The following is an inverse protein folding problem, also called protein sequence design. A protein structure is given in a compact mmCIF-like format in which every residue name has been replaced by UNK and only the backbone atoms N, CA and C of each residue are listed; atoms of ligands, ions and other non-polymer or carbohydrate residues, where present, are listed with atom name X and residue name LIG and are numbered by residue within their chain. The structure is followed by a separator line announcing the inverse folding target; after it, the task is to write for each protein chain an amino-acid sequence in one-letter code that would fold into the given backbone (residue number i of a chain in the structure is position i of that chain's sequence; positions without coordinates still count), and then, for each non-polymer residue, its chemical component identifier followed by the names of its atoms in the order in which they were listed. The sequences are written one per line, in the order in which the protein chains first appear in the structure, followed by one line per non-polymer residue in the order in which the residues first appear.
data_IF_327779703184
#
_entry.id   IF_327779703184
#
_cell.length_a   1.000
_cell.length_b   1.000
_cell.length_c   1.000
_cell.angle_alpha   90.00
_cell.angle_beta   90.00
_cell.angle_gamma   90.00
#
_symmetry.space_group_name_H-M   'P 1'
#
loop_
_entity.id
_entity.type
_entity.pdbx_description
1 polymer ?
#
# COMPACT_ATOMS: atom_id res chain seq x y z
N UNK A 1 30.55 -14.82 14.86
CA UNK A 1 30.35 -13.03 14.89
C UNK A 1 30.43 -12.10 13.64
N UNK A 2 29.46 -12.79 13.02
CA UNK A 2 29.10 -12.09 11.17
C UNK A 2 27.99 -12.45 11.14
N UNK A 3 26.54 -12.37 11.93
CA UNK A 3 25.52 -12.11 11.92
C UNK A 3 24.78 -11.05 12.05
N UNK A 4 25.65 -10.37 12.80
CA UNK A 4 24.65 -9.15 13.84
C UNK A 4 25.25 -7.90 12.79
N UNK A 5 26.14 -7.86 12.09
CA UNK A 5 26.90 -6.83 11.27
C UNK A 5 25.78 -6.89 10.04
N UNK A 6 25.21 -7.50 9.32
CA UNK A 6 24.29 -7.36 7.95
C UNK A 6 22.88 -6.52 8.38
N UNK A 7 22.92 -7.27 9.89
CA UNK A 7 21.43 -5.97 10.37
C UNK A 7 21.10 -4.92 10.46
N UNK A 8 22.37 -4.06 10.66
CA UNK A 8 23.04 -2.65 11.41
C UNK A 8 23.23 -2.35 10.38
N UNK A 9 23.55 -2.45 9.03
CA UNK A 9 23.58 -1.94 7.52
C UNK A 9 22.07 -1.66 6.98
N UNK A 10 21.11 -2.27 7.21
CA UNK A 10 20.03 -2.48 6.40
C UNK A 10 19.08 -1.19 7.54
N UNK A 11 19.02 -0.93 8.93
CA UNK A 11 18.46 -0.09 9.80
C UNK A 11 19.19 1.64 8.98
N UNK A 12 20.01 1.66 8.39
CA UNK A 12 20.55 2.72 7.67
C UNK A 12 20.17 3.45 6.60
N UNK A 13 19.05 2.66 6.34
CA UNK A 13 18.08 3.51 4.97
C UNK A 13 16.91 3.87 4.90
N UNK A 14 16.39 4.37 6.51
CA UNK A 14 14.86 4.50 6.28
C UNK A 14 14.45 5.86 7.39
N UNK A 15 13.98 6.76 6.68
CA UNK A 15 12.85 7.39 7.69
C UNK A 15 11.43 7.20 6.89
N UNK A 16 10.69 6.36 7.51
CA UNK A 16 9.33 6.12 7.55
C UNK A 16 8.55 6.71 8.54
N UNK A 17 7.92 7.60 7.63
CA UNK A 17 6.63 8.54 7.98
C UNK A 17 5.30 7.88 7.88
N UNK A 18 4.35 6.85 8.42
CA UNK A 18 3.31 7.01 8.30
C UNK A 18 2.13 8.59 8.44
N UNK A 19 1.50 8.53 7.22
CA UNK A 19 0.72 9.87 6.64
C UNK A 19 0.36 9.70 8.53
N UNK A 20 0.56 10.98 9.05
CA UNK A 20 -0.01 11.87 10.10
C UNK A 20 -1.45 12.29 9.88
N UNK A 21 -2.14 11.34 9.88
CA UNK A 21 -4.09 11.37 9.79
C UNK A 21 -4.84 10.29 9.62
N UNK A 22 -4.71 9.36 10.87
CA UNK A 22 -5.97 8.73 10.99
C UNK A 22 -5.40 7.38 12.06
N UNK A 23 -6.21 8.11 13.17
CA UNK A 23 -5.65 7.77 14.83
C UNK A 23 -5.97 6.61 15.15
N UNK A 24 -4.98 5.99 15.98
CA UNK A 24 -5.06 4.89 16.78
C UNK A 24 -6.14 5.26 17.89
N UNK A 25 -6.77 3.39 18.00
CA UNK A 25 -7.47 3.08 18.93
C UNK A 25 -6.72 1.68 19.30
N UNK A 26 -6.57 1.67 20.35
CA UNK A 26 -5.11 0.94 21.23
C UNK A 26 -6.81 0.28 21.95
N UNK A 27 -7.15 -1.36 22.03
CA UNK A 27 -7.50 -1.59 23.59
C UNK A 27 -7.80 -3.35 24.03
N UNK A 28 -6.91 -3.54 24.38
CA UNK A 28 -6.21 -4.85 25.16
C UNK A 28 -7.58 -5.31 25.56
N UNK A 29 -7.38 -7.55 25.69
CA UNK A 29 -8.65 -8.17 25.72
C UNK A 29 -7.97 -9.55 26.27
N UNK A 30 -7.06 -10.12 26.67
CA UNK A 30 -6.67 -11.33 27.14
C UNK A 30 -7.54 -12.66 27.78
N UNK A 31 -8.28 -13.74 26.89
CA UNK A 31 -8.97 -14.04 28.22
C UNK A 31 -8.43 -15.70 27.53
N UNK A 32 -7.97 -16.40 28.54
CA UNK A 32 -7.43 -17.78 28.48
C UNK A 32 -8.71 -18.72 28.79
N UNK A 33 -9.09 -19.08 27.98
CA UNK A 33 -9.90 -20.71 28.21
C UNK A 33 -9.39 -22.19 27.31
N UNK A 34 -9.26 -22.92 28.13
CA UNK A 34 -9.05 -24.45 27.38
C UNK A 34 -10.45 -25.31 26.85
N UNK A 35 -10.27 -25.65 26.37
CA UNK A 35 -11.30 -27.01 25.62
C UNK A 35 -10.54 -28.02 24.11
N UNK A 36 -10.56 -29.30 24.94
CA UNK A 36 -10.27 -30.26 23.89
C UNK A 36 -10.09 -30.42 22.66
N UNK A 37 -9.40 -31.39 22.16
CA UNK A 37 -9.06 -31.61 20.48
C UNK A 37 -10.26 -32.37 20.32
N UNK A 38 -10.58 -31.92 19.09
CA UNK A 38 -11.41 -32.67 17.86
C UNK A 38 -10.56 -32.75 16.60
N UNK A 39 -10.64 -33.98 16.45
CA UNK A 39 -9.67 -34.56 15.20
C UNK A 39 -10.55 -34.03 13.98
N UNK A 40 -11.26 -33.32 13.21
CA UNK A 40 -11.97 -32.80 11.95
C UNK A 40 -11.39 -32.25 10.67
N UNK A 41 -11.39 -33.21 9.85
CA UNK A 41 -10.69 -32.61 8.75
C UNK A 41 -11.62 -31.59 8.09
N UNK A 42 -11.96 -30.20 8.85
CA UNK A 42 -12.76 -29.12 8.07
C UNK A 42 -11.74 -28.81 7.10
N UNK A 43 -11.86 -28.88 5.74
CA UNK A 43 -11.05 -27.96 4.59
C UNK A 43 -11.71 -26.95 5.22
N UNK A 44 -10.51 -25.57 5.78
CA UNK A 44 -10.94 -24.64 6.02
C UNK A 44 -11.06 -24.23 4.66
N UNK A 45 -12.06 -23.45 4.07
CA UNK A 45 -13.11 -22.41 3.65
C UNK A 45 -12.05 -21.10 3.72
N UNK A 46 -11.10 -20.64 3.80
CA UNK A 46 -10.54 -19.24 3.61
C UNK A 46 -11.56 -18.19 3.39
N UNK A 47 -11.75 -17.55 4.43
CA UNK A 47 -12.46 -16.16 4.53
C UNK A 47 -12.83 -15.68 2.93
N UNK A 48 -14.17 -16.60 3.16
CA UNK A 48 -14.99 -15.80 1.71
C UNK A 48 -14.66 -14.78 1.34
N UNK A 49 -13.75 -14.52 0.37
CA UNK A 49 -14.18 -12.85 0.03
C UNK A 49 -15.57 -12.35 -0.07
N UNK A 50 -15.51 -11.28 0.77
CA UNK A 50 -16.90 -10.63 0.65
C UNK A 50 -16.58 -10.31 -0.98
N UNK A 51 -18.49 -10.94 -1.86
CA UNK A 51 -17.87 -10.89 -2.97
C UNK A 51 -17.89 -8.84 -3.31
N UNK A 52 -16.80 -8.84 -4.46
CA UNK A 52 -17.26 -7.23 -4.51
C UNK A 52 -19.01 -6.81 -4.62
N UNK A 53 -19.50 -5.82 -4.19
CA UNK A 53 -20.33 -5.30 -3.72
C UNK A 53 -21.01 -5.12 -5.32
N UNK A 54 -22.01 -5.66 -6.09
CA UNK A 54 -22.29 -5.34 -7.07
C UNK A 54 -22.80 -4.37 -7.96
N UNK A 55 -21.78 -3.85 -8.77
CA UNK A 55 -21.69 -2.57 -8.91
C UNK A 55 -22.12 -1.80 -9.99
N UNK A 56 -23.01 -2.55 -10.45
CA UNK A 56 -24.51 -2.62 -11.19
C UNK A 56 -25.29 -2.31 -10.84
N UNK A 57 -25.51 -2.96 -9.61
CA UNK A 57 -26.67 -2.67 -8.96
C UNK A 57 -26.27 -1.22 -8.03
N UNK A 58 -25.07 -0.89 -7.14
CA UNK A 58 -24.95 0.14 -7.06
C UNK A 58 -25.21 1.31 -7.98
N UNK A 59 -25.27 1.10 -9.04
CA UNK A 59 -25.10 2.23 -9.89
C UNK A 59 -26.53 2.52 -10.40
N UNK A 60 -27.34 1.58 -11.00
CA UNK A 60 -28.96 1.62 -10.88
C UNK A 60 -29.82 2.05 -9.84
N UNK A 61 -28.94 1.90 -8.43
CA UNK A 61 -29.79 2.91 -7.67
C UNK A 61 -29.19 4.22 -7.20
N UNK A 62 -27.53 4.56 -7.73
CA UNK A 62 -27.38 5.93 -7.86
C UNK A 62 -28.25 6.67 -9.11
N UNK A 63 -28.91 6.15 -9.78
CA UNK A 63 -29.91 6.49 -11.41
C UNK A 63 -31.15 7.18 -10.42
N UNK A 64 -31.34 6.27 -9.75
CA UNK A 64 -33.10 6.10 -9.03
C UNK A 64 -32.87 7.14 -7.86
N UNK A 65 -32.06 7.44 -7.53
CA UNK A 65 -31.63 8.78 -6.12
C UNK A 65 -31.51 10.38 -6.88
N UNK A 66 -30.94 10.13 -7.68
CA UNK A 66 -31.08 11.25 -8.80
C UNK A 66 -32.35 11.53 -9.20
N UNK A 67 -33.24 10.68 -9.79
CA UNK A 67 -34.53 10.75 -10.11
C UNK A 67 -35.53 10.88 -9.31
N UNK A 68 -35.00 10.97 -7.93
CA UNK A 68 -36.08 11.14 -6.81
C UNK A 68 -35.26 12.17 -6.32
N UNK A 69 -34.57 13.21 -6.61
CA UNK A 69 -34.14 14.89 -6.09
C UNK A 69 -32.97 13.95 -4.97
N UNK A 70 -32.33 13.20 -5.18
CA UNK A 70 -31.89 12.61 -3.60
C UNK A 70 -30.15 12.48 -4.09
N UNK A 71 -29.69 13.10 -4.23
CA UNK A 71 -28.15 13.70 -4.85
C UNK A 71 -26.80 13.09 -3.96
N UNK A 72 -27.31 13.00 -2.63
CA UNK A 72 -26.13 12.98 -1.41
C UNK A 72 -26.19 11.17 -1.24
N UNK A 73 -26.89 10.69 -1.74
CA UNK A 73 -27.53 9.05 -1.75
C UNK A 73 -27.02 8.61 -2.87
N UNK A 74 -26.82 9.32 -3.97
CA UNK A 74 -26.88 8.81 -5.28
C UNK A 74 -25.26 9.04 -4.99
N UNK A 75 -24.59 9.85 -4.59
CA UNK A 75 -23.10 9.25 -4.95
C UNK A 75 -22.22 8.44 -3.76
N UNK A 76 -23.28 8.15 -2.17
CA UNK A 76 -22.81 7.47 -1.62
C UNK A 76 -23.10 5.73 -2.25
N UNK A 77 -24.38 5.97 -3.71
CA UNK A 77 -23.95 4.41 -4.23
C UNK A 77 -22.93 4.55 -5.44
N UNK A 78 -22.41 5.52 -5.97
CA UNK A 78 -21.53 5.87 -6.64
C UNK A 78 -20.25 5.15 -6.24
N UNK A 79 -19.85 5.86 -5.00
CA UNK A 79 -18.81 5.29 -4.22
C UNK A 79 -18.84 3.67 -3.78
N UNK A 80 -19.87 2.71 -3.58
CA UNK A 80 -19.84 1.52 -3.66
C UNK A 80 -19.59 1.28 -4.62
N UNK A 81 -19.71 1.91 -6.12
CA UNK A 81 -19.97 0.96 -7.50
C UNK A 81 -18.33 0.94 -8.17
N UNK A 82 -17.60 2.48 -7.63
CA UNK A 82 -16.64 2.99 -7.89
C UNK A 82 -15.54 1.92 -6.86
N UNK A 83 -15.96 1.40 -5.46
CA UNK A 83 -14.55 0.70 -4.95
C UNK A 83 -15.48 -0.72 -5.08
N UNK A 84 -16.04 -1.05 -5.47
CA UNK A 84 -15.99 -2.41 -6.27
C UNK A 84 -15.65 -2.32 -7.99
N UNK A 85 -15.42 -1.75 -8.53
CA UNK A 85 -14.85 -1.94 -10.06
C UNK A 85 -13.76 -1.57 -9.68
N UNK A 86 -13.13 -0.28 -8.64
CA UNK A 86 -11.87 -0.77 -8.44
C UNK A 86 -10.86 -1.72 -8.03
N UNK A 87 -11.88 -2.53 -6.88
CA UNK A 87 -11.61 -3.48 -6.39
C UNK A 87 -11.46 -4.85 -7.03
N UNK A 88 -12.20 -5.33 -7.92
CA UNK A 88 -11.78 -6.00 -9.30
C UNK A 88 -11.19 -6.33 -10.38
N UNK A 89 -10.05 -5.26 -10.39
CA UNK A 89 -9.08 -4.95 -10.89
C UNK A 89 -7.75 -5.91 -10.62
N UNK A 90 -7.13 -6.51 -11.55
CA UNK A 90 -6.11 -7.12 -10.29
C UNK A 90 -5.18 -5.91 -9.80
N UNK A 91 -4.51 -6.32 -9.41
CA UNK A 91 -3.59 -5.68 -8.13
C UNK A 91 -1.99 -5.26 -8.74
N UNK A 92 -2.41 -3.76 -9.02
CA UNK A 92 -1.27 -3.03 -9.81
C UNK A 92 -1.04 -1.73 -9.30
N UNK A 93 0.24 -1.45 -9.60
CA UNK A 93 1.13 0.04 -9.06
C UNK A 93 0.07 1.46 -10.26
N UNK A 94 -0.83 1.81 -10.29
CA UNK A 94 -1.60 2.64 -11.23
C UNK A 94 -0.48 4.39 -11.44
N UNK A 95 -0.11 4.35 -10.45
CA UNK A 95 1.35 5.22 -10.36
C UNK A 95 2.60 4.91 -9.27
N UNK A 96 3.44 5.27 -9.35
CA UNK A 96 4.72 5.27 -8.69
C UNK A 96 5.34 6.49 -9.23
N UNK A 97 5.45 7.75 -8.57
CA UNK A 97 6.31 8.81 -8.98
C UNK A 97 7.46 9.11 -8.08
N UNK A 98 8.32 9.57 -8.45
CA UNK A 98 9.60 10.43 -7.63
C UNK A 98 8.55 11.58 -7.24
N UNK A 99 8.78 11.82 -6.18
CA UNK A 99 8.77 13.57 -5.78
C UNK A 99 9.84 13.83 -4.35
N UNK A 100 9.73 15.38 -4.20
CA UNK A 100 10.56 16.18 -4.14
C UNK A 100 10.76 15.66 -2.76
N UNK A 101 9.29 15.06 -1.87
CA UNK A 101 9.33 14.77 -0.59
C UNK A 101 8.30 13.72 -0.29
N UNK A 102 8.10 13.76 0.67
CA UNK A 102 6.49 12.84 1.53
C UNK A 102 5.42 13.66 0.86
N UNK A 103 4.74 12.67 0.72
CA UNK A 103 3.25 13.56 0.39
C UNK A 103 2.30 13.59 1.42
N UNK A 104 1.49 14.71 1.29
CA UNK A 104 0.63 15.21 2.68
C UNK A 104 -0.46 14.65 2.87
N UNK A 105 -1.23 14.18 1.51
CA UNK A 105 -2.41 13.62 1.20
C UNK A 105 -2.31 12.93 -0.45
N UNK A 106 -3.08 12.13 -0.41
CA UNK A 106 -3.96 11.42 -1.70
C UNK A 106 -3.32 12.55 -2.50
N UNK A 107 -2.73 12.28 -3.75
CA UNK A 107 -2.41 13.17 -4.76
C UNK A 107 -1.92 14.56 -4.40
N UNK A 108 -1.44 14.53 -3.07
CA UNK A 108 -1.10 16.00 -2.76
C UNK A 108 0.68 15.44 -2.20
N UNK A 109 1.41 15.65 -3.21
CA UNK A 109 2.76 15.46 -3.22
C UNK A 109 3.43 16.13 -4.37
N UNK A 110 4.50 16.75 -4.32
CA UNK A 110 5.13 17.28 -5.43
C UNK A 110 6.18 16.92 -6.53
N UNK A 111 6.01 16.74 -7.68
CA UNK A 111 6.77 15.81 -8.74
C UNK A 111 8.06 16.24 -8.65
N UNK A 112 8.87 14.89 -9.04
CA UNK A 112 10.54 15.53 -8.73
C UNK A 112 10.80 15.46 -10.44
N UNK A 113 10.91 16.87 -10.74
CA UNK A 113 11.91 16.69 -12.24
C UNK A 113 12.63 15.77 -12.41
N UNK A 114 12.64 15.02 -13.71
CA UNK A 114 13.62 13.96 -14.23
C UNK A 114 15.13 14.19 -13.97
N UNK A 115 16.23 13.59 -12.90
CA UNK A 115 17.53 13.65 -13.41
C UNK A 115 18.09 12.96 -12.41
N UNK A 116 19.68 12.69 -11.99
CA UNK A 116 19.83 12.05 -11.27
C UNK A 116 20.29 12.90 -9.52
N UNK A 117 20.12 12.09 -8.51
CA UNK A 117 20.02 12.11 -7.41
C UNK A 117 21.44 12.93 -7.01
N UNK A 118 21.91 14.11 -6.74
CA UNK A 118 23.11 14.57 -6.05
C UNK A 118 23.10 13.14 -4.81
N UNK A 119 24.49 12.92 -4.53
CA UNK A 119 24.98 11.83 -3.26
C UNK A 119 24.13 12.45 -2.02
N UNK A 120 23.76 11.32 -1.44
CA UNK A 120 22.91 11.64 0.10
C UNK A 120 21.51 12.28 -0.08
N UNK A 121 21.17 12.75 -1.24
CA UNK A 121 19.49 13.01 -1.48
C UNK A 121 18.58 12.25 -1.21
N UNK A 122 17.75 11.62 -0.21
CA UNK A 122 16.36 10.78 -0.39
C UNK A 122 16.09 10.43 -1.40
N UNK A 123 15.56 9.20 -2.12
CA UNK A 123 14.33 9.10 -2.95
C UNK A 123 13.67 8.87 -2.29
N UNK A 124 12.31 9.90 -2.53
CA UNK A 124 11.07 9.70 -2.33
C UNK A 124 10.33 9.53 -3.45
N UNK A 125 9.29 8.65 -2.64
CA UNK A 125 8.20 8.02 -4.03
C UNK A 125 6.93 8.09 -3.19
N UNK A 126 5.77 8.62 -4.37
CA UNK A 126 4.38 8.54 -4.11
C UNK A 126 4.05 7.27 -5.34
N UNK A 127 2.54 6.78 -4.41
CA UNK A 127 2.55 5.47 -4.88
C UNK A 127 0.75 5.06 -4.95
N UNK A 128 0.57 4.68 -5.74
CA UNK A 128 -1.08 4.52 -5.87
C UNK A 128 -1.06 3.11 -5.98
N UNK A 129 -2.11 2.40 -5.95
CA UNK A 129 -2.22 1.09 -5.63
C UNK A 129 -3.74 0.88 -6.57
N UNK A 130 -3.61 0.08 -7.34
CA UNK A 130 -5.42 -0.61 -7.64
C UNK A 130 -5.64 -2.27 -7.26
N UNK A 131 -7.07 -2.07 -7.06
CA UNK A 131 -7.47 -3.85 -6.92
C UNK A 131 -6.92 -4.85 -5.85
N UNK A 132 -6.97 -3.53 -4.75
CA UNK A 132 -6.77 -4.20 -3.33
C UNK A 132 -8.19 -5.21 -2.74
N UNK A 133 -8.48 -5.84 -2.04
CA UNK A 133 -9.66 -6.48 -1.83
C UNK A 133 -9.53 -5.56 -0.35
N UNK A 134 -10.84 -5.65 -0.15
CA UNK A 134 -11.32 -4.63 1.23
C UNK A 134 -12.32 -5.68 2.11
N UNK A 135 -12.04 -5.21 3.40
CA UNK A 135 -13.47 -6.13 3.98
C UNK A 135 -14.38 -5.11 4.67
N UNK A 136 -15.47 -5.54 5.38
CA UNK A 136 -16.52 -4.49 5.56
C UNK A 136 -17.11 -4.97 6.65
N UNK A 137 -17.02 -4.51 7.88
CA UNK A 137 -17.68 -5.04 9.08
C UNK A 137 -18.19 -4.03 10.29
N UNK A 138 -18.89 -3.78 11.02
CA UNK A 138 -19.48 -3.09 11.50
C UNK A 138 -19.38 -1.58 11.32
N UNK A 139 -19.50 -1.16 10.13
CA UNK A 139 -20.08 -0.19 9.35
C UNK A 139 -18.52 0.77 8.66
N UNK A 140 -17.63 -0.29 8.63
CA UNK A 140 -16.35 -0.12 8.64
C UNK A 140 -15.24 -0.60 7.47
N UNK A 141 -14.81 0.30 6.44
CA UNK A 141 -14.55 -0.38 5.03
C UNK A 141 -13.02 -0.64 5.98
N UNK A 142 -12.20 -1.72 5.44
CA UNK A 142 -10.50 -2.20 6.01
C UNK A 142 -9.68 -2.44 5.03
N UNK A 143 -8.28 -1.90 4.19
CA UNK A 143 -7.71 -2.51 3.65
C UNK A 143 -6.46 -2.42 4.27
N UNK A 144 -5.22 -3.02 3.52
CA UNK A 144 -4.03 -3.48 4.21
C UNK A 144 -3.30 -3.58 2.89
N UNK A 145 -1.55 -2.95 3.15
CA UNK A 145 -1.02 -3.01 2.39
C UNK A 145 0.57 -3.28 2.90
N UNK A 146 0.98 -3.75 2.53
CA UNK A 146 2.81 -4.34 2.92
C UNK A 146 3.89 -4.28 1.94
N UNK A 147 4.81 -3.72 2.05
CA UNK A 147 5.88 -3.30 0.91
C UNK A 147 7.13 -3.79 1.32
N UNK A 148 7.93 -4.10 0.31
CA UNK A 148 9.36 -5.01 0.34
C UNK A 148 10.21 -4.01 -0.58
N UNK A 149 11.56 -3.70 -0.49
CA UNK A 149 12.56 -3.33 -1.25
C UNK A 149 13.60 -3.94 -2.02
N UNK A 150 13.97 -3.82 -3.05
CA UNK A 150 15.57 -4.26 -3.58
C UNK A 150 16.01 -2.83 -4.42
N UNK A 151 17.49 -3.19 -4.02
CA UNK A 151 18.40 -2.39 -4.53
C UNK A 151 18.90 -3.11 -5.11
N UNK A 152 19.13 -2.43 -6.53
CA UNK A 152 19.88 -3.23 -8.14
C UNK A 152 20.92 -2.62 -8.55
N UNK A 153 22.01 -2.77 -8.81
CA UNK A 153 23.06 -2.20 -9.86
C UNK A 153 22.57 -1.97 -11.20
N UNK A 154 23.44 -1.57 -12.19
CA UNK A 154 23.53 -1.97 -13.89
C UNK A 154 23.42 -3.24 -13.85
N UNK A 155 23.98 -4.07 -13.29
CA UNK A 155 24.26 -5.45 -13.78
C UNK A 155 22.78 -6.15 -13.69
N UNK A 156 22.20 -5.64 -12.30
CA UNK A 156 21.01 -6.86 -11.81
C UNK A 156 21.95 -7.39 -10.89
N UNK A 157 22.82 -7.08 -10.17
CA UNK A 157 23.22 -7.08 -8.83
C UNK A 157 22.53 -6.78 -7.73
N UNK A 158 22.08 -7.36 -6.59
CA UNK A 158 21.39 -6.84 -5.53
C UNK A 158 22.41 -6.55 -4.64
N UNK A 159 22.60 -4.93 -4.45
CA UNK A 159 23.22 -4.49 -3.24
C UNK A 159 22.52 -3.92 -2.03
N UNK A 160 21.16 -4.50 -1.95
CA UNK A 160 21.04 -4.38 -0.31
C UNK A 160 19.18 -4.71 -0.58
N UNK A 161 18.11 -4.34 0.60
CA UNK A 161 17.01 -4.65 0.22
C UNK A 161 16.53 -4.38 2.06
N UNK A 162 15.02 -3.97 2.05
CA UNK A 162 14.21 -4.85 3.40
C UNK A 162 12.81 -4.99 3.22
N UNK A 163 12.72 -6.37 3.72
CA UNK A 163 11.07 -6.75 3.87
C UNK A 163 10.30 -6.17 4.41
N UNK A 164 9.06 -6.11 4.29
CA UNK A 164 8.27 -5.73 5.07
C UNK A 164 8.83 -4.31 5.73
N UNK A 165 9.18 -3.35 5.05
CA UNK A 165 9.36 -1.71 5.51
C UNK A 165 8.18 -1.49 5.74
N UNK A 166 7.12 -1.61 5.48
CA UNK A 166 5.77 -0.54 5.36
C UNK A 166 4.60 -1.78 5.72
N UNK A 167 3.79 -1.40 6.64
CA UNK A 167 3.04 -2.50 6.84
C UNK A 167 1.63 -1.65 7.53
N UNK A 168 0.33 -0.99 6.20
CA UNK A 168 -0.33 0.24 6.30
C UNK A 168 -1.62 0.21 6.39
N UNK A 169 -2.24 -0.38 7.13
CA UNK A 169 -3.85 -0.85 7.82
C UNK A 169 -4.71 0.61 6.93
N UNK A 170 -5.36 0.41 6.38
CA UNK A 170 -6.44 1.77 5.94
C UNK A 170 -7.83 1.51 6.15
N UNK A 171 -8.66 2.51 7.19
CA UNK A 171 -10.34 2.14 8.02
C UNK A 171 -10.73 3.16 7.31
N UNK A 172 -12.07 2.90 6.58
CA UNK A 172 -12.87 4.28 6.12
C UNK A 172 -14.48 3.94 6.58
N UNK A 173 -15.13 5.07 7.26
CA UNK A 173 -16.44 4.94 7.26
C UNK A 173 -17.31 5.17 6.31
N UNK A 174 -16.71 5.44 4.90
CA UNK A 174 -17.13 5.50 3.62
C UNK A 174 -16.39 4.91 2.29
N UNK A 175 -17.23 4.18 1.13
CA UNK A 175 -15.98 3.57 0.46
C UNK A 175 -15.37 4.59 -0.02
N UNK A 176 -14.27 4.23 -0.38
CA UNK A 176 -12.81 4.86 -0.81
C UNK A 176 -11.99 4.23 -1.88
N UNK A 177 -11.22 4.61 -2.63
CA UNK A 177 -10.54 4.28 -3.31
C UNK A 177 -9.15 5.69 -3.45
N UNK A 178 -9.28 6.57 -2.82
CA UNK A 178 -7.95 7.11 -2.09
C UNK A 178 -6.87 6.74 -0.85
N UNK A 179 -6.34 5.59 -1.60
CA UNK A 179 -5.37 4.24 -1.24
C UNK A 179 -3.77 4.92 -2.08
N UNK A 180 -3.27 5.65 -1.10
CA UNK A 180 -1.74 6.25 -1.55
C UNK A 180 -0.64 5.45 -0.18
N UNK A 181 0.76 5.31 -1.03
CA UNK A 181 1.61 4.94 -0.14
C UNK A 181 3.16 6.17 -0.23
N UNK A 182 3.20 6.42 0.56
CA UNK A 182 4.64 7.32 0.48
C UNK A 182 5.99 6.29 1.52
N UNK A 183 7.12 6.31 0.54
CA UNK A 183 8.02 6.19 0.94
C UNK A 183 9.47 6.72 0.96
N UNK A 184 10.28 6.49 1.80
CA UNK A 184 11.57 7.40 1.50
C UNK A 184 12.94 6.45 2.03
N UNK A 185 13.44 6.49 0.92
CA UNK A 185 14.89 5.19 0.17
C UNK A 185 16.27 6.62 0.93
N UNK A 186 17.01 6.30 1.79
CA UNK A 186 18.27 6.95 2.04
C UNK A 186 19.23 6.57 0.87
N UNK A 187 20.12 6.87 0.27
CA UNK A 187 20.86 7.27 -0.70
C UNK A 187 22.52 7.54 -0.55
N UNK A 188 22.66 7.52 0.96
CA UNK A 188 24.16 7.42 1.60
C UNK A 188 24.92 6.27 1.42
N UNK A 189 26.20 6.20 0.56
CA UNK A 189 27.19 5.39 0.33
C UNK A 189 26.87 4.44 -0.76
N UNK A 190 25.78 5.09 -1.72
CA UNK A 190 25.90 4.36 -2.95
C UNK A 190 26.76 5.19 -3.60
N UNK A 191 27.31 4.85 -4.60
CA UNK A 191 28.23 5.51 -5.29
C UNK A 191 28.01 6.24 -6.32
N UNK A 192 27.95 7.15 -7.25
CA UNK A 192 27.76 7.91 -8.63
C UNK A 192 27.10 6.56 -9.38
N UNK A 193 26.36 6.57 -10.31
CA UNK A 193 26.16 5.00 -10.98
C UNK A 193 24.62 5.09 -10.98
N UNK A 194 23.75 4.44 -12.01
CA UNK A 194 22.69 4.12 -12.44
C UNK A 194 21.97 2.46 -11.68
N UNK A 195 20.71 2.98 -10.80
CA UNK A 195 20.06 1.89 -10.02
C UNK A 195 18.54 1.71 -10.50
N UNK A 196 18.42 0.41 -9.49
CA UNK A 196 16.79 0.09 -10.33
C UNK A 196 16.83 0.03 -8.40
N UNK A 197 15.46 0.45 -7.90
CA UNK A 197 14.75 -0.33 -6.73
C UNK A 197 13.70 -0.85 -7.42
N UNK A 198 13.55 -2.22 -7.19
CA UNK A 198 12.72 -2.97 -7.27
C UNK A 198 11.95 -3.14 -5.55
N UNK A 199 10.55 -1.92 -6.08
CA UNK A 199 8.87 -2.34 -4.89
C UNK A 199 8.18 -3.54 -5.50
N UNK A 200 8.26 -4.49 -4.36
CA UNK A 200 6.93 -5.00 -4.46
C UNK A 200 6.15 -4.55 -3.36
N UNK A 201 4.71 -4.82 -3.89
CA UNK A 201 3.55 -4.10 -3.25
C UNK A 201 2.85 -5.22 -2.66
N UNK A 202 2.32 -5.79 -2.24
CA UNK A 202 1.26 -7.04 -1.31
C UNK A 202 0.05 -6.36 -0.98
N UNK A 203 -0.88 -6.95 -1.17
CA UNK A 203 -2.23 -7.07 -0.38
C UNK A 203 -2.77 -7.82 0.66
N UNK A 204 -2.58 -7.21 1.72
CA UNK A 204 -2.40 -8.76 3.00
C UNK A 204 -3.94 -9.23 3.13
N UNK A 205 -5.31 -8.73 2.34
CA UNK A 205 -6.39 -9.31 2.57
C UNK A 205 -6.60 -9.70 1.29
N UNK A 206 -6.35 -9.64 0.22
CA UNK A 206 -6.25 -10.47 -1.23
C UNK A 206 -5.22 -11.47 -0.92
N UNK A 207 -4.22 -11.19 -0.47
CA UNK A 207 -3.06 -12.11 -1.14
C UNK A 207 -2.33 -11.82 -2.53
N UNK A 208 -2.82 -10.93 -3.35
CA UNK A 208 -1.91 -10.40 -4.13
C UNK A 208 -0.80 -10.06 -4.36
N UNK A 209 0.29 -9.60 -5.02
CA UNK A 209 1.52 -8.65 -5.00
C UNK A 209 2.02 -8.32 -6.33
N UNK A 210 2.28 -7.36 -6.41
CA UNK A 210 3.00 -6.31 -7.27
C UNK A 210 4.23 -6.43 -7.49
N UNK A 211 5.19 -6.29 -8.16
CA UNK A 211 6.32 -5.22 -8.46
C UNK A 211 6.80 -4.42 -9.46
N UNK A 212 7.07 -3.86 -9.09
CA UNK A 212 7.99 -2.42 -10.01
C UNK A 212 8.94 -1.79 -9.93
N UNK A 213 9.78 -2.07 -10.72
CA UNK A 213 11.06 -1.10 -11.09
C UNK A 213 10.80 0.35 -11.07
N UNK A 214 11.67 0.91 -10.37
CA UNK A 214 12.09 2.37 -10.67
C UNK A 214 13.70 2.49 -10.65
N UNK A 215 13.89 3.33 -11.84
CA UNK A 215 15.12 3.56 -12.27
C UNK A 215 15.51 5.03 -11.32
N UNK A 216 16.90 4.78 -10.84
CA UNK A 216 17.42 6.33 -10.17
C UNK A 216 18.83 6.21 -10.43
N UNK A 217 19.17 7.33 -10.43
CA UNK A 217 20.73 7.24 -10.59
C UNK A 217 21.11 8.46 -9.81
N UNK A 218 22.87 8.23 -9.29
CA UNK A 218 23.03 9.52 -8.44
C UNK A 218 24.68 10.18 -9.34
N UNK A 219 24.34 10.96 -8.91
CA UNK A 219 25.69 11.88 -9.12
C UNK A 219 26.96 12.35 -8.76
N UNK A 220 28.17 12.90 -8.93
CA UNK A 220 29.31 12.83 -8.22
C UNK A 220 28.96 14.44 -7.27
N UNK A 221 29.07 14.35 -6.34
CA UNK A 221 28.89 15.57 -5.67
C UNK A 221 28.77 16.75 -5.92
#
# INVERSE_FOLDING_TARGET
MEAADKTRAASRWLGITAPRGMARGMGLGLALSAATVAVGSEVAAGPAAVAPGDARAAVARAAERITAGQPAEAVDALREATLAVWSAAPLDLVMVSQATGQAEGYRDYEPREQGPYPAGEPLHLYIEPIGLQYEFAEGVYSMGLAADFLVLNGEGTILGGQRNFADFPFTFHVPSTAVYMTASFQTEGLPPADYLLQLTVRDTIGGGSVTRDVPFSITEP
#
